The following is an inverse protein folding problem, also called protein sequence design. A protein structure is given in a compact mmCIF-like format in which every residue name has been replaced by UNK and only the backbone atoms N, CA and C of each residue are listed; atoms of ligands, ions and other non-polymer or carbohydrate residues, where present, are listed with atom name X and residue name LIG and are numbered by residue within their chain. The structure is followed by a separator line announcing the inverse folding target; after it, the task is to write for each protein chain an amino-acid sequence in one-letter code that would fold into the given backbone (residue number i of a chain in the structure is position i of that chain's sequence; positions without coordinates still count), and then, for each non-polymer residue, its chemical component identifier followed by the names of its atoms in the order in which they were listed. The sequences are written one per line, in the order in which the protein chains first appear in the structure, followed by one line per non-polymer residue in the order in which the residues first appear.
data_IF_910500909174
#
_entry.id   IF_910500909174
#
_cell.length_a   1.000
_cell.length_b   1.000
_cell.length_c   1.000
_cell.angle_alpha   90.00
_cell.angle_beta   90.00
_cell.angle_gamma   90.00
#
_symmetry.space_group_name_H-M   'P 1'
#
loop_
_entity.id
_entity.type
_entity.pdbx_description
1 polymer ?
#
# COMPACT_ATOMS: atom_id res chain seq x y z
N UNK A 1 15.49 -17.33 -33.53
CA UNK A 1 16.54 -16.00 -32.74
C UNK A 1 15.74 -16.23 -31.47
N UNK A 2 15.75 -16.00 -30.60
CA UNK A 2 15.28 -15.79 -29.16
C UNK A 2 15.08 -14.18 -29.38
N UNK A 3 13.70 -13.72 -29.30
CA UNK A 3 13.45 -12.10 -28.95
C UNK A 3 13.58 -11.73 -27.90
N UNK A 4 14.83 -11.03 -27.66
CA UNK A 4 15.09 -10.51 -26.46
C UNK A 4 13.72 -9.65 -25.98
N UNK A 5 13.49 -10.36 -24.07
CA UNK A 5 12.47 -10.15 -23.80
C UNK A 5 12.12 -7.87 -23.77
N UNK A 6 11.32 -7.77 -24.04
CA UNK A 6 11.12 -6.16 -24.03
C UNK A 6 10.79 -5.60 -22.38
N UNK A 7 11.64 -5.35 -21.61
CA UNK A 7 11.56 -4.80 -20.51
C UNK A 7 9.78 -4.02 -19.94
N UNK A 8 9.26 -3.57 -21.40
CA UNK A 8 7.99 -2.87 -21.37
C UNK A 8 6.89 -3.36 -20.79
N UNK A 9 7.28 -5.05 -21.76
CA UNK A 9 6.26 -6.10 -21.62
C UNK A 9 6.28 -6.41 -20.00
N UNK A 10 7.18 -6.52 -19.68
CA UNK A 10 6.70 -7.49 -18.09
C UNK A 10 6.39 -6.08 -16.82
N UNK A 11 6.27 -5.05 -17.67
CA UNK A 11 6.22 -3.78 -16.55
C UNK A 11 4.50 -3.38 -16.86
N UNK A 12 3.99 -3.47 -18.29
CA UNK A 12 2.64 -3.18 -19.02
C UNK A 12 1.39 -4.52 -18.43
N UNK A 13 2.67 -5.86 -18.44
CA UNK A 13 1.91 -7.37 -17.86
C UNK A 13 1.38 -6.58 -16.12
N UNK A 14 2.21 -6.45 -15.56
CA UNK A 14 1.96 -6.07 -13.80
C UNK A 14 1.48 -5.00 -13.73
N UNK A 15 1.20 -3.71 -14.61
CA UNK A 15 0.34 -2.85 -14.58
C UNK A 15 -1.09 -3.22 -14.88
N UNK A 16 -1.61 -4.12 -15.98
CA UNK A 16 -2.93 -4.72 -15.83
C UNK A 16 -2.95 -5.37 -15.03
N UNK A 17 -2.29 -6.31 -14.11
CA UNK A 17 -2.67 -7.11 -12.92
C UNK A 17 -2.64 -6.04 -11.97
N UNK A 18 -2.01 -4.66 -11.78
CA UNK A 18 -2.74 -3.86 -10.67
C UNK A 18 -4.05 -3.41 -10.79
N UNK A 19 -4.71 -3.10 -11.85
CA UNK A 19 -6.01 -2.78 -12.19
C UNK A 19 -6.72 -3.75 -11.64
N UNK A 20 -6.73 -4.75 -12.91
CA UNK A 20 -7.14 -5.87 -12.51
C UNK A 20 -7.58 -6.78 -11.26
N UNK A 21 -7.08 -7.15 -10.58
CA UNK A 21 -6.61 -7.64 -8.87
C UNK A 21 -7.13 -6.24 -7.96
N UNK A 22 -6.99 -4.89 -8.17
CA UNK A 22 -7.83 -4.18 -7.13
C UNK A 22 -9.22 -3.99 -7.53
N UNK A 23 -9.82 -3.94 -9.00
CA UNK A 23 -10.80 -4.08 -9.04
C UNK A 23 -11.82 -5.33 -8.62
N UNK A 24 -11.03 -6.49 -8.77
CA UNK A 24 -12.20 -7.81 -8.68
C UNK A 24 -11.39 -9.05 -8.03
N UNK A 25 -9.85 -8.96 -7.44
CA UNK A 25 -9.35 -9.70 -6.70
C UNK A 25 -8.19 -10.25 -7.50
N UNK A 26 -7.36 -10.98 -6.85
CA UNK A 26 -6.72 -12.25 -7.88
C UNK A 26 -6.76 -13.27 -8.28
N UNK A 27 -7.83 -14.06 -7.38
CA UNK A 27 -8.70 -15.10 -8.07
C UNK A 27 -9.29 -14.85 -8.81
N UNK A 28 -10.06 -14.07 -8.88
CA UNK A 28 -10.90 -13.58 -10.25
C UNK A 28 -10.06 -12.70 -11.39
N UNK A 29 -8.73 -12.44 -11.50
CA UNK A 29 -8.40 -12.18 -12.29
C UNK A 29 -7.31 -13.50 -13.43
N UNK A 30 -7.85 -13.70 -14.65
CA UNK A 30 -7.38 -14.69 -15.26
C UNK A 30 -5.99 -13.80 -15.88
N UNK A 31 -5.07 -14.65 -16.54
CA UNK A 31 -3.83 -14.92 -17.31
C UNK A 31 -4.18 -14.17 -18.96
N UNK A 32 -5.02 -14.59 -19.23
CA UNK A 32 -6.21 -13.90 -20.63
C UNK A 32 -6.24 -12.76 -20.32
N UNK A 33 -6.98 -12.25 -19.22
CA UNK A 33 -7.32 -10.78 -19.13
C UNK A 33 -6.33 -9.95 -18.82
N UNK A 34 -5.31 -10.51 -17.87
CA UNK A 34 -4.29 -9.57 -18.13
C UNK A 34 -3.46 -9.76 -19.12
N UNK A 35 -3.29 -10.56 -20.27
CA UNK A 35 -2.45 -10.68 -21.39
C UNK A 35 -3.56 -9.30 -22.38
N UNK A 36 -4.95 -9.34 -22.45
CA UNK A 36 -5.65 -8.28 -23.01
C UNK A 36 -5.55 -7.04 -22.56
N UNK A 37 -5.59 -6.39 -21.32
CA UNK A 37 -5.52 -5.40 -20.48
C UNK A 37 -3.71 -4.68 -20.98
N UNK A 38 -2.61 -5.96 -20.85
CA UNK A 38 -1.65 -5.43 -21.64
C UNK A 38 -1.56 -5.60 -23.01
N UNK A 39 -2.11 -5.62 -23.59
CA UNK A 39 -2.15 -5.98 -25.01
C UNK A 39 -0.98 -6.87 -25.54
N UNK A 40 -1.06 -7.60 -24.79
CA UNK A 40 0.15 -9.19 -25.55
C UNK A 40 -0.30 -10.16 -25.39
N UNK A 41 0.19 -10.59 -26.69
CA UNK A 41 -0.17 -12.39 -26.10
C UNK A 41 -0.05 -13.45 -25.09
N UNK A 42 -0.37 -14.41 -25.06
CA UNK A 42 -0.30 -15.27 -23.50
C UNK A 42 0.98 -15.99 -23.84
N UNK A 43 1.70 -16.20 -25.08
CA UNK A 43 3.09 -16.32 -25.11
C UNK A 43 4.15 -15.58 -24.93
N UNK A 44 4.15 -14.48 -25.13
CA UNK A 44 4.39 -13.34 -24.30
C UNK A 44 4.25 -13.17 -22.78
N UNK A 45 3.26 -13.42 -22.54
CA UNK A 45 3.22 -13.63 -20.83
C UNK A 45 3.82 -14.93 -20.37
N UNK A 46 4.10 -16.10 -20.50
CA UNK A 46 4.88 -17.45 -20.56
C UNK A 46 6.15 -17.00 -20.82
N UNK A 47 7.05 -15.91 -21.11
CA UNK A 47 8.37 -15.67 -21.52
C UNK A 47 8.35 -14.96 -20.40
N UNK A 48 7.40 -13.98 -19.50
CA UNK A 48 8.31 -13.12 -18.80
C UNK A 48 7.74 -13.88 -17.24
N UNK A 49 6.87 -15.02 -16.98
CA UNK A 49 6.55 -15.31 -15.64
C UNK A 49 5.64 -16.53 -15.85
N UNK A 50 6.42 -17.36 -14.85
CA UNK A 50 6.15 -18.92 -15.33
C UNK A 50 4.75 -19.34 -14.94
N UNK A 51 4.46 -18.33 -13.95
CA UNK A 51 2.41 -18.70 -13.42
C UNK A 51 1.76 -17.33 -13.41
N UNK A 52 0.82 -17.29 -12.91
CA UNK A 52 0.27 -16.08 -12.11
C UNK A 52 0.63 -15.55 -11.21
N UNK A 53 0.91 -16.75 -9.98
CA UNK A 53 1.92 -16.38 -9.10
C UNK A 53 2.72 -15.93 -9.04
N UNK A 54 3.97 -16.52 -9.96
CA UNK A 54 5.07 -15.61 -10.18
C UNK A 54 4.84 -13.82 -10.56
N UNK A 55 3.54 -14.18 -11.40
CA UNK A 55 3.96 -12.16 -11.99
C UNK A 55 3.11 -11.45 -10.23
N UNK A 56 2.46 -12.42 -9.61
CA UNK A 56 1.57 -11.37 -8.18
C UNK A 56 3.09 -11.28 -7.74
N UNK A 57 3.88 -12.24 -7.20
CA UNK A 57 5.37 -12.11 -6.51
C UNK A 57 6.00 -10.72 -6.79
N UNK A 58 6.03 -10.36 -8.14
CA UNK A 58 6.55 -9.59 -9.33
C UNK A 58 6.24 -8.54 -8.88
N UNK A 59 4.72 -8.51 -9.13
CA UNK A 59 4.20 -7.18 -8.97
C UNK A 59 3.95 -6.37 -7.83
N UNK A 60 3.94 -7.65 -6.64
CA UNK A 60 4.02 -7.02 -5.41
C UNK A 60 5.15 -6.06 -5.11
N UNK A 61 6.49 -6.19 -5.32
CA UNK A 61 7.51 -5.75 -5.84
C UNK A 61 7.76 -4.74 -6.53
N UNK A 62 7.34 -4.81 -7.30
CA UNK A 62 7.66 -3.53 -8.57
C UNK A 62 5.90 -2.26 -7.64
N UNK A 63 4.86 -3.27 -7.07
CA UNK A 63 4.18 -2.18 -6.45
C UNK A 63 4.71 -1.38 -5.43
N UNK A 64 5.96 -1.98 -4.44
CA UNK A 64 6.53 -1.44 -3.23
C UNK A 64 7.26 -0.34 -4.03
N UNK A 65 8.48 -0.42 -4.86
CA UNK A 65 8.97 0.34 -5.63
C UNK A 65 8.04 1.55 -5.84
N UNK A 66 6.91 1.38 -6.74
CA UNK A 66 6.31 2.77 -7.46
C UNK A 66 5.59 3.21 -6.21
N UNK A 67 5.19 2.75 -5.34
CA UNK A 67 4.41 3.53 -4.47
C UNK A 67 5.32 3.93 -3.16
N UNK A 68 6.69 3.72 -2.60
CA UNK A 68 7.83 4.00 -1.73
C UNK A 68 8.29 4.84 -2.72
N UNK A 69 8.38 5.13 -4.04
CA UNK A 69 8.95 6.30 -4.81
C UNK A 69 7.76 7.27 -5.15
N UNK A 70 6.75 6.64 -4.71
CA UNK A 70 6.02 8.20 -4.48
C UNK A 70 5.71 8.57 -3.72
N UNK A 71 5.85 8.04 -2.23
CA UNK A 71 5.75 8.79 -0.86
C UNK A 71 6.93 9.25 -0.54
N UNK A 72 8.09 8.59 -0.89
CA UNK A 72 9.23 9.13 -1.18
C UNK A 72 9.70 10.81 -1.64
N UNK A 73 8.86 10.80 -2.96
CA UNK A 73 8.56 12.28 -3.43
C UNK A 73 7.69 13.15 -2.91
N UNK A 74 7.08 12.94 -1.91
CA UNK A 74 5.75 13.68 -1.26
C UNK A 74 6.14 14.63 -0.95
N UNK A 75 4.97 15.97 -0.51
CA UNK A 75 5.65 17.46 -0.17
C UNK A 75 5.28 16.66 1.00
N UNK A 76 4.55 16.53 2.18
CA UNK A 76 4.52 15.84 3.51
C UNK A 76 6.13 15.85 3.81
N UNK A 77 7.30 15.73 3.16
CA UNK A 77 8.52 15.34 4.04
C UNK A 77 9.13 17.00 4.33
N UNK A 78 8.50 18.13 4.07
CA UNK A 78 8.91 19.24 4.09
C UNK A 78 8.68 20.53 5.30
N UNK A 79 7.53 19.86 6.31
CA UNK A 79 7.53 20.61 7.01
C UNK A 79 9.39 20.04 8.36
N UNK A 80 9.36 20.85 9.43
CA UNK A 80 10.70 20.78 10.17
C UNK A 80 10.02 19.77 11.42
N UNK A 81 8.85 19.87 11.86
CA UNK A 81 8.20 18.92 12.47
C UNK A 81 8.10 17.50 12.13
N UNK A 82 8.83 16.30 12.73
CA UNK A 82 8.60 14.96 12.58
C UNK A 82 6.85 14.75 12.48
N UNK A 83 6.00 15.62 13.59
CA UNK A 83 5.44 14.76 13.62
C UNK A 83 4.53 15.89 12.65
N UNK A 84 4.50 16.87 12.20
CA UNK A 84 3.94 17.25 11.08
C UNK A 84 4.23 16.62 9.69
N UNK A 85 5.46 16.00 9.86
CA UNK A 85 5.60 15.20 8.43
C UNK A 85 4.08 13.74 8.88
N UNK A 86 4.23 13.28 9.86
CA UNK A 86 3.18 12.05 10.11
C UNK A 86 2.32 12.10 9.78
N UNK A 87 1.65 14.00 10.21
CA UNK A 87 0.34 14.06 9.99
C UNK A 87 0.36 14.57 8.63
N UNK A 88 0.87 14.93 8.11
CA UNK A 88 0.91 15.00 6.42
C UNK A 88 0.92 14.09 5.92
N UNK A 89 1.53 12.88 5.96
CA UNK A 89 1.34 11.05 5.25
C UNK A 89 0.10 10.97 5.76
N UNK A 90 -0.69 10.74 6.46
CA UNK A 90 -2.18 10.99 7.07
C UNK A 90 -2.69 11.42 6.45
N UNK A 91 -2.64 12.97 6.31
CA UNK A 91 -3.42 13.97 5.42
C UNK A 91 -3.23 13.46 3.86
N UNK A 92 -2.43 13.29 2.69
CA UNK A 92 -1.79 12.33 2.04
C UNK A 92 -2.94 11.63 1.52
N UNK A 93 -2.61 10.29 2.77
CA UNK A 93 -3.63 8.84 2.44
C UNK A 93 -4.99 9.10 2.37
N UNK A 94 -5.21 9.90 3.22
CA UNK A 94 -6.80 10.60 3.25
C UNK A 94 -7.43 11.06 1.74
N UNK A 95 -6.22 12.12 1.05
CA UNK A 95 -6.90 13.21 0.14
C UNK A 95 -6.57 12.03 -1.19
N UNK A 96 -5.46 11.19 -1.19
CA UNK A 96 -5.80 10.22 -2.34
C UNK A 96 -7.32 9.01 -1.98
N UNK A 97 -7.80 9.10 -1.20
CA UNK A 97 -9.37 8.13 -1.12
C UNK A 97 -10.49 9.01 -1.85
N UNK A 98 -10.16 10.02 -2.96
CA UNK A 98 -11.04 10.09 -3.70
C UNK A 98 -10.64 9.14 -5.68
N UNK A 99 -12.57 9.44 -5.84
CA UNK A 99 -12.62 9.36 -6.76
C UNK A 99 -12.91 7.37 -6.91
N UNK A 100 -12.92 6.83 -8.01
CA UNK A 100 -12.65 5.79 -7.85
C UNK A 100 -11.89 4.41 -7.10
N UNK A 101 -12.80 3.57 -6.23
CA UNK A 101 -12.58 2.84 -5.26
C UNK A 101 -11.22 1.88 -5.52
N UNK A 102 -11.35 1.39 -6.87
CA UNK A 102 -10.55 0.48 -7.54
C UNK A 102 -9.08 1.48 -7.49
N UNK A 103 -9.22 2.93 -7.78
CA UNK A 103 -7.89 3.59 -8.06
C UNK A 103 -7.22 3.71 -6.81
N UNK A 104 -7.83 3.92 -5.55
CA UNK A 104 -6.79 4.30 -4.45
C UNK A 104 -6.76 2.83 -3.67
N UNK A 105 -7.60 1.85 -3.55
CA UNK A 105 -7.28 0.87 -2.56
C UNK A 105 -5.93 -0.07 -3.49
N UNK A 106 -5.70 -0.62 -1.64
CA UNK A 106 -4.33 -1.67 -2.14
C UNK A 106 -4.33 -2.69 -2.93
N UNK A 107 -3.07 -2.68 -3.62
CA UNK A 107 -2.99 -3.98 -4.64
C UNK A 107 -2.67 -5.18 -3.97
N UNK A 108 -1.50 -5.13 -2.87
CA UNK A 108 -0.77 -6.33 -2.07
C UNK A 108 -1.89 -6.61 -0.89
N UNK A 109 -2.82 -5.47 -0.50
CA UNK A 109 -3.46 -5.28 0.64
C UNK A 109 -4.87 -6.30 0.26
N UNK A 110 -5.30 -6.57 -1.14
CA UNK A 110 -6.05 -7.63 -1.95
C UNK A 110 -5.50 -8.69 -2.05
N UNK A 111 -4.41 -9.04 -2.42
CA UNK A 111 -3.60 -9.97 -2.53
C UNK A 111 -3.03 -10.87 -1.42
N UNK A 112 -3.34 -10.11 0.05
CA UNK A 112 -2.89 -10.82 1.29
C UNK A 112 -4.35 -11.35 1.91
N UNK A 113 -5.48 -11.03 1.18
CA UNK A 113 -6.99 -11.23 1.97
C UNK A 113 -6.85 -12.80 1.13
N UNK A 114 -6.76 -12.67 0.23
CA UNK A 114 -6.64 -13.94 -0.93
C UNK A 114 -6.00 -15.00 -0.99
N UNK A 115 -4.96 -14.47 -0.52
CA UNK A 115 -3.72 -15.47 -0.64
C UNK A 115 -3.29 -16.08 0.56
N UNK A 116 -3.47 -15.39 1.51
CA UNK A 116 -2.98 -15.98 2.91
C UNK A 116 -2.87 -17.79 3.06
N UNK A 117 -3.81 -18.47 2.88
CA UNK A 117 -4.00 -19.84 2.74
C UNK A 117 -3.89 -20.90 1.48
N UNK A 118 -3.24 -19.81 0.49
CA UNK A 118 -3.39 -20.47 -0.65
C UNK A 118 -2.06 -20.26 -1.58
N UNK A 119 -1.42 -19.17 -1.22
CA UNK A 119 -0.32 -18.77 -1.76
C UNK A 119 0.87 -18.57 -0.82
N UNK A 120 1.27 -19.02 -0.10
CA UNK A 120 2.51 -18.70 1.14
C UNK A 120 3.51 -17.49 0.20
N UNK A 121 4.16 -17.92 -1.10
CA UNK A 121 4.85 -16.85 -1.43
C UNK A 121 4.31 -15.19 -2.24
N UNK A 122 2.93 -15.36 -2.39
CA UNK A 122 1.91 -14.57 -2.64
C UNK A 122 1.92 -13.55 -1.40
N UNK A 123 1.27 -13.89 -0.01
CA UNK A 123 1.20 -13.82 0.88
C UNK A 123 2.55 -13.16 1.83
N UNK A 124 3.43 -13.83 1.38
CA UNK A 124 4.84 -13.48 2.10
C UNK A 124 5.58 -12.13 1.29
N UNK A 125 5.19 -11.82 0.27
CA UNK A 125 5.33 -10.60 -1.14
C UNK A 125 4.99 -9.44 -0.63
N UNK A 126 3.21 -10.33 -0.07
CA UNK A 126 2.10 -8.76 0.08
C UNK A 126 2.76 -8.22 1.55
N UNK A 127 2.64 -9.22 2.34
CA UNK A 127 3.51 -8.77 3.99
C UNK A 127 4.82 -7.56 4.02
N UNK A 128 5.86 -8.54 3.19
CA UNK A 128 7.13 -7.18 2.79
C UNK A 128 7.02 -6.20 2.57
N UNK A 129 5.55 -5.77 1.18
CA UNK A 129 5.85 -4.67 0.93
C UNK A 129 4.82 -3.66 2.37
N UNK A 130 3.64 -4.63 2.84
CA UNK A 130 3.16 -3.59 4.08
C UNK A 130 4.06 -3.70 5.37
N UNK A 131 5.10 -4.35 5.42
CA UNK A 131 6.00 -4.06 6.45
C UNK A 131 6.98 -2.93 6.15
N UNK A 132 7.68 -3.21 4.87
CA UNK A 132 8.99 -1.77 4.10
C UNK A 132 8.07 -0.31 4.47
N UNK A 133 6.67 -0.54 4.03
CA UNK A 133 5.61 0.83 4.11
C UNK A 133 5.67 1.36 4.98
N UNK A 134 5.23 0.55 6.24
CA UNK A 134 5.31 0.97 8.11
C UNK A 134 7.02 1.33 8.18
N UNK A 135 8.17 0.56 8.10
CA UNK A 135 9.02 1.21 8.49
C UNK A 135 9.66 2.04 7.88
N UNK A 136 9.18 2.80 7.02
CA UNK A 136 9.50 4.14 6.56
C UNK A 136 8.48 5.16 6.98
N UNK A 137 7.91 4.87 7.64
CA UNK A 137 7.09 6.09 9.00
C UNK A 137 8.30 6.02 10.64
N UNK A 138 8.68 5.15 10.70
CA UNK A 138 9.45 4.73 12.04
C UNK A 138 10.61 6.11 12.53
N UNK A 139 11.42 6.17 11.72
CA UNK A 139 12.00 7.12 11.81
C UNK A 139 11.14 8.52 12.08
N UNK A 140 10.06 8.81 11.73
CA UNK A 140 9.50 10.25 12.07
C UNK A 140 8.89 10.10 12.95
N UNK A 141 8.34 9.00 13.34
CA UNK A 141 7.64 8.34 14.45
C UNK A 141 8.32 8.79 15.89
N UNK A 142 9.68 7.83 15.74
CA UNK A 142 11.06 8.32 17.04
C UNK A 142 11.60 9.12 17.38
N UNK A 143 11.43 10.20 15.94
CA UNK A 143 12.24 11.31 16.44
C UNK A 143 11.14 12.37 16.59
N UNK A 144 9.88 12.06 16.59
CA UNK A 144 8.60 13.18 17.07
C UNK A 144 8.32 12.67 18.72
N UNK A 145 8.68 11.43 19.01
CA UNK A 145 8.92 10.68 20.56
C UNK A 145 9.84 11.36 21.01
N UNK A 146 11.06 11.28 20.59
CA UNK A 146 11.83 12.26 21.41
C UNK A 146 12.02 13.39 21.42
N UNK A 147 11.46 14.44 20.61
CA UNK A 147 11.09 15.78 20.60
C UNK A 147 10.31 15.95 21.39
N UNK A 148 9.10 15.31 22.24
CA UNK A 148 8.34 15.54 22.93
C UNK A 148 8.29 15.12 24.25
N UNK A 149 9.36 13.98 24.44
CA UNK A 149 9.33 13.24 25.60
C UNK A 149 8.69 12.16 26.06
N UNK A 150 8.04 11.63 24.95
CA UNK A 150 7.38 10.68 24.87
C UNK A 150 7.56 9.21 25.03
N UNK A 151 7.58 8.71 26.57
CA UNK A 151 7.54 7.15 26.44
C UNK A 151 6.31 6.75 26.58
N UNK A 152 5.94 5.38 26.41
CA UNK A 152 4.73 4.54 26.75
C UNK A 152 5.18 2.90 26.47
N UNK A 153 3.95 2.24 26.80
CA UNK A 153 4.37 1.01 26.80
C UNK A 153 3.69 0.36 24.75
N UNK A 154 4.05 1.15 24.01
CA UNK A 154 3.97 1.16 22.61
C UNK A 154 5.22 1.94 21.80
N UNK A 155 5.51 1.32 20.96
CA UNK A 155 7.01 1.55 20.21
C UNK A 155 6.46 2.30 18.49
N UNK A 156 7.30 2.91 17.74
CA UNK A 156 7.16 3.52 16.76
C UNK A 156 7.34 2.49 15.61
N UNK A 157 7.54 1.85 15.68
CA UNK A 157 7.10 0.46 14.96
C UNK A 157 6.20 -0.38 15.08
N UNK A 158 4.86 -0.13 16.83
CA UNK A 158 3.98 -0.47 16.46
C UNK A 158 3.13 -0.19 16.55
N UNK A 159 3.07 1.69 16.54
CA UNK A 159 1.75 2.72 15.60
C UNK A 159 2.31 2.85 14.09
N UNK A 160 3.57 2.90 13.12
CA UNK A 160 3.62 2.64 12.13
C UNK A 160 2.47 1.76 11.42
N UNK A 161 2.69 0.35 12.52
CA UNK A 161 1.83 -0.77 11.42
C UNK A 161 0.55 -0.71 11.60
N UNK A 162 0.08 0.36 13.21
CA UNK A 162 -1.33 0.59 13.14
C UNK A 162 -1.88 1.39 12.08
N UNK A 163 -1.07 2.08 11.49
CA UNK A 163 -1.17 3.32 10.34
C UNK A 163 -1.14 2.25 9.23
N UNK A 164 -0.60 1.60 8.77
CA UNK A 164 -0.86 0.22 8.39
C UNK A 164 -2.16 0.06 7.98
N UNK A 165 -2.87 -0.61 9.18
CA UNK A 165 -3.52 -1.39 9.53
C UNK A 165 -5.11 -0.42 9.21
N UNK A 166 -5.14 0.51 9.50
CA UNK A 166 -5.84 1.33 9.92
C UNK A 166 -5.88 1.63 8.24
N UNK A 167 -5.47 2.05 7.74
CA UNK A 167 -5.44 2.60 6.38
C UNK A 167 -5.87 1.43 5.63
N UNK A 168 -5.19 -0.16 5.48
CA UNK A 168 -5.91 -1.59 5.01
C UNK A 168 -7.61 -1.73 5.02
N UNK A 169 -7.65 -1.12 6.56
CA UNK A 169 -9.27 -1.23 7.22
C UNK A 169 -9.77 -0.30 6.29
N UNK A 170 -9.48 1.13 6.12
CA UNK A 170 -10.53 1.82 5.27
C UNK A 170 -10.67 1.48 4.07
N UNK A 171 -9.62 1.04 3.14
CA UNK A 171 -10.01 0.32 1.86
C UNK A 171 -11.14 -0.95 1.83
N UNK A 172 -11.00 -1.77 2.76
CA UNK A 172 -12.34 -2.74 3.33
C UNK A 172 -13.28 -1.63 3.23
N UNK A 173 -13.55 -1.12 4.08
CA UNK A 173 -15.34 -0.09 4.36
C UNK A 173 -15.65 0.14 2.90
N UNK A 174 -14.68 1.25 2.18
CA UNK A 174 -14.97 2.02 0.82
C UNK A 174 -15.65 0.37 0.14
N UNK A 175 -14.71 -0.41 -0.08
CA UNK A 175 -14.82 -1.31 -0.70
C UNK A 175 -16.62 -2.05 -0.51
N UNK A 176 -16.25 -2.18 0.88
CA UNK A 176 -17.65 -3.17 1.17
C UNK A 176 -19.30 -1.88 1.29
N UNK A 177 -18.92 -0.50 1.44
CA UNK A 177 -20.03 0.25 1.17
C UNK A 177 -20.38 1.17 0.06
N UNK A 178 -19.13 0.85 -1.02
CA UNK A 178 -19.14 1.82 -2.09
C UNK A 178 -19.00 3.25 -2.03
N UNK A 179 -18.74 3.50 -0.76
CA UNK A 179 -18.32 4.94 -0.16
C UNK A 179 -16.90 5.33 0.02
N UNK A 180 -16.42 6.10 -0.82
CA UNK A 180 -14.86 6.52 -0.36
C UNK A 180 -14.68 7.20 0.90
N UNK A 181 -16.13 8.25 1.27
CA UNK A 181 -16.08 8.85 2.37
C UNK A 181 -15.92 8.36 3.38
N UNK A 182 -16.27 7.03 3.69
CA UNK A 182 -16.56 6.24 4.90
C UNK A 182 -15.37 5.78 5.24
N UNK A 183 -13.97 5.25 3.97
CA UNK A 183 -12.92 5.60 4.19
C UNK A 183 -11.80 6.76 4.67
N UNK A 184 -12.11 7.62 4.34
CA UNK A 184 -12.38 8.98 4.47
C UNK A 184 -12.21 9.27 6.28
N UNK A 185 -13.35 8.74 6.58
CA UNK A 185 -13.62 9.45 8.23
C UNK A 185 -12.92 8.11 9.35
N UNK A 186 -12.23 6.97 8.91
CA UNK A 186 -11.34 6.54 9.44
C UNK A 186 -9.80 6.94 9.27
N UNK A 187 -9.29 7.77 8.36
CA UNK A 187 -8.35 8.60 8.34
C UNK A 187 -8.27 9.91 9.02
N UNK A 188 -9.31 10.57 9.31
CA UNK A 188 -9.92 11.47 9.91
C UNK A 188 -9.91 11.36 11.34
N UNK A 189 -10.08 9.50 11.79
CA UNK A 189 -10.10 9.35 13.24
C UNK A 189 -8.51 9.02 13.53
N UNK A 190 -7.74 8.30 12.69
CA UNK A 190 -6.47 8.27 12.67
C UNK A 190 -5.42 9.16 13.22
N UNK A 191 -5.67 10.28 12.18
CA UNK A 191 -5.46 11.28 12.71
C UNK A 191 -5.51 11.95 14.03
N UNK A 192 -6.65 12.35 14.30
CA UNK A 192 -7.15 12.65 15.88
C UNK A 192 -5.82 12.04 17.13
N UNK A 193 -5.89 10.55 16.74
CA UNK A 193 -5.62 9.40 17.60
C UNK A 193 -3.88 9.83 17.36
N UNK A 194 -3.24 9.56 16.70
CA UNK A 194 -2.15 10.09 16.13
C UNK A 194 -1.68 11.54 16.90
N UNK A 195 -2.19 12.86 16.60
CA UNK A 195 -2.50 13.66 17.96
C UNK A 195 -2.51 13.64 19.29
N UNK A 196 -3.77 12.56 19.74
CA UNK A 196 -3.73 12.62 21.14
C UNK A 196 -2.64 11.76 21.55
N UNK A 197 -1.64 11.21 20.73
CA UNK A 197 -0.51 10.52 21.08
C UNK A 197 0.77 10.94 21.36
N UNK A 198 0.67 12.13 20.53
CA UNK A 198 1.83 13.25 21.24
C UNK A 198 1.46 14.38 21.85
N UNK A 199 0.37 14.63 22.49
CA UNK A 199 0.79 15.67 23.35
C UNK A 199 1.35 15.26 24.65
N UNK A 200 1.57 16.37 25.14
CA UNK A 200 2.47 16.32 26.45
C UNK A 200 1.80 15.88 27.64
N UNK A 201 2.11 14.56 28.72
CA UNK A 201 1.54 14.10 29.98
C UNK A 201 2.01 15.96 30.98
N UNK A 202 0.76 16.25 31.23
CA UNK A 202 0.68 17.80 31.93
C UNK A 202 0.51 19.01 31.53
N UNK A 203 0.19 19.64 30.33
CA UNK A 203 -0.51 20.73 29.93
C UNK A 203 -2.00 20.89 30.17
N UNK A 204 -2.37 21.08 31.46
CA UNK A 204 -3.53 21.63 31.29
C UNK A 204 -3.41 22.38 32.91
#
# INVERSE_FOLDING_TARGET
MARTANPRTRETLMEAAFKLVRQKGLSATSVDEICAGAGVSKGAFFHHFKSKEDLAVAAAHHWSAMTGGFFDGAPYHAPEDPLDRLLGYIALRREMMDGEIAEFTCFVGTMAQEAWATSPPVAAAAWDSMAEHAEKLVPDIETAMRARGISGDWSAQSLARHIVAVTQGAFILAKASGAPAIAQESLDHLRRYVETLFVRPGTT
#
